data_IF_278620880972
#
_entry.id   IF_278620880972
#
_cell.length_a   1.000
_cell.length_b   1.000
_cell.length_c   1.000
_cell.angle_alpha   90.00
_cell.angle_beta   90.00
_cell.angle_gamma   90.00
#
_symmetry.space_group_name_H-M   'P 1'
#
loop_
_entity.id
_entity.type
_entity.pdbx_description
1 polymer ?
#
# COMPACT_ATOMS: atom_id res chain seq x y z
N UNK A 1 -5.48 -15.74 -18.46
CA UNK A 1 -5.58 -16.75 -16.88
C UNK A 1 -4.72 -16.76 -16.12
N UNK A 2 -5.26 -15.95 -14.87
CA UNK A 2 -4.34 -15.67 -13.32
C UNK A 2 -4.16 -16.96 -12.98
N UNK A 3 -4.23 -18.42 -13.26
CA UNK A 3 -4.08 -19.15 -12.50
C UNK A 3 -2.71 -19.73 -12.79
N UNK A 4 -1.84 -19.25 -13.59
CA UNK A 4 -0.71 -19.41 -14.46
C UNK A 4 0.74 -19.07 -13.06
N UNK A 5 0.22 -17.79 -13.17
CA UNK A 5 1.33 -16.99 -12.31
C UNK A 5 1.44 -16.80 -10.57
N UNK A 6 0.07 -17.56 -10.19
CA UNK A 6 -0.45 -17.80 -8.41
C UNK A 6 0.48 -19.36 -8.75
N UNK A 7 0.62 -20.25 -9.10
CA UNK A 7 1.20 -21.45 -9.29
C UNK A 7 3.23 -21.41 -9.39
N UNK A 8 3.50 -20.31 -9.91
CA UNK A 8 5.09 -19.90 -9.70
C UNK A 8 5.41 -19.56 -8.65
N UNK A 9 4.47 -18.27 -7.48
CA UNK A 9 4.59 -17.45 -6.92
C UNK A 9 4.94 -18.48 -5.20
N UNK A 10 4.30 -19.75 -5.35
CA UNK A 10 4.56 -20.84 -4.20
C UNK A 10 6.02 -21.04 -4.40
N UNK A 11 6.72 -21.03 -5.77
CA UNK A 11 7.69 -21.93 -5.66
C UNK A 11 9.07 -20.69 -5.00
N UNK A 12 8.97 -20.02 -4.84
CA UNK A 12 9.94 -19.02 -4.26
C UNK A 12 10.28 -19.11 -3.26
N UNK A 13 9.65 -19.32 -2.20
CA UNK A 13 9.93 -19.12 -0.58
C UNK A 13 9.56 -18.16 0.19
N UNK A 14 8.82 -17.28 -0.03
CA UNK A 14 7.78 -16.18 0.34
C UNK A 14 6.74 -16.71 0.94
N UNK A 15 6.06 -16.65 1.83
CA UNK A 15 4.46 -17.12 2.26
C UNK A 15 3.70 -15.84 1.48
N UNK A 16 3.43 -15.44 1.27
CA UNK A 16 2.54 -14.33 0.35
C UNK A 16 3.10 -13.26 -0.46
N UNK A 17 2.22 -12.87 -0.91
CA UNK A 17 2.59 -11.75 -2.46
C UNK A 17 1.60 -10.68 -2.36
N UNK A 18 2.29 -9.20 -2.16
CA UNK A 18 1.19 -8.50 -2.46
C UNK A 18 1.17 -7.64 -4.36
N UNK A 19 0.54 -8.05 -4.86
CA UNK A 19 0.46 -7.16 -6.27
C UNK A 19 -1.24 -6.27 -6.74
N UNK A 20 -0.89 -5.55 -7.36
CA UNK A 20 -2.30 -4.42 -8.03
C UNK A 20 -2.72 -5.45 -9.36
N UNK A 21 -3.84 -4.97 -9.29
CA UNK A 21 -4.96 -5.02 -10.27
C UNK A 21 -4.61 -4.35 -11.79
N UNK A 22 -4.53 -3.42 -11.59
CA UNK A 22 -4.03 -2.24 -12.41
C UNK A 22 -2.48 -1.05 -12.17
N UNK A 23 -2.42 -0.84 -12.98
CA UNK A 23 -0.97 0.34 -13.00
C UNK A 23 -1.42 1.61 -12.11
N UNK A 24 -0.97 1.20 -10.78
CA UNK A 24 -1.50 2.84 -9.91
C UNK A 24 -0.06 3.33 -10.05
N UNK A 25 -0.29 4.99 -9.87
CA UNK A 25 0.72 5.71 -9.57
C UNK A 25 1.37 5.74 -8.77
N UNK A 26 3.07 6.21 -8.48
CA UNK A 26 4.07 5.55 -7.64
C UNK A 26 3.56 6.33 -6.54
N UNK A 27 3.02 7.39 -6.23
CA UNK A 27 2.77 7.76 -5.48
C UNK A 27 1.66 7.15 -4.25
N UNK A 28 0.58 6.35 -4.96
CA UNK A 28 -0.30 5.59 -4.54
C UNK A 28 -0.03 4.43 -3.82
N UNK A 29 1.39 3.91 -4.68
CA UNK A 29 1.97 2.51 -4.77
C UNK A 29 2.82 3.17 -3.32
N UNK A 30 3.57 3.98 -3.31
CA UNK A 30 4.35 4.86 -2.00
C UNK A 30 3.44 5.04 -0.86
N UNK A 31 2.25 5.84 -0.78
CA UNK A 31 1.19 5.88 0.02
C UNK A 31 0.78 4.63 0.72
N UNK A 32 -0.19 3.17 -0.31
CA UNK A 32 -0.33 2.09 0.59
C UNK A 32 1.02 1.43 1.11
N UNK A 33 1.98 1.47 0.36
CA UNK A 33 2.82 0.43 1.02
C UNK A 33 3.86 1.14 2.47
N UNK A 34 4.16 2.32 2.47
CA UNK A 34 4.59 3.25 3.51
C UNK A 34 3.29 2.45 4.93
N UNK A 35 2.50 3.14 4.22
CA UNK A 35 0.83 2.33 5.73
C UNK A 35 0.60 0.90 5.87
N UNK A 36 0.70 0.08 4.78
CA UNK A 36 0.73 -1.28 5.45
C UNK A 36 2.01 -1.75 6.18
N UNK A 37 3.45 -1.57 5.52
CA UNK A 37 4.36 -1.94 7.09
C UNK A 37 4.25 -1.16 8.09
N UNK A 38 4.00 -0.01 8.39
CA UNK A 38 3.58 0.57 9.66
C UNK A 38 2.26 0.03 10.36
N UNK A 39 1.31 -0.53 9.78
CA UNK A 39 0.33 -1.32 10.08
C UNK A 39 1.08 -3.00 10.41
N UNK A 40 1.66 -3.23 10.07
CA UNK A 40 2.62 -4.75 10.07
C UNK A 40 3.38 -4.86 11.12
N UNK A 41 4.22 -3.67 11.42
CA UNK A 41 4.82 -3.49 12.65
C UNK A 41 4.22 -3.06 13.81
N UNK A 42 2.73 -3.02 14.31
CA UNK A 42 2.19 -3.11 15.10
C UNK A 42 1.96 -3.81 15.95
N UNK A 43 2.54 -3.88 16.97
CA UNK A 43 2.18 -5.10 18.08
C UNK A 43 1.00 -6.08 17.64
N UNK A 44 0.20 -5.41 17.53
CA UNK A 44 -1.33 -6.09 17.66
C UNK A 44 -1.79 -7.03 16.58
N UNK A 45 -1.07 -6.71 15.19
CA UNK A 45 -0.98 -7.00 13.95
C UNK A 45 -0.12 -8.19 13.75
N UNK A 46 -0.76 -9.38 13.91
CA UNK A 46 -0.27 -10.75 13.46
C UNK A 46 -0.31 -11.03 12.44
N UNK A 47 -1.37 -10.49 11.14
CA UNK A 47 -1.53 -10.97 10.33
C UNK A 47 -1.75 -9.94 9.26
N UNK A 48 -1.05 -10.07 8.16
CA UNK A 48 -0.71 -8.99 6.97
C UNK A 48 -1.59 -8.51 6.03
N UNK A 49 -2.54 -9.84 6.02
CA UNK A 49 -4.01 -9.25 5.02
C UNK A 49 -4.98 -8.56 5.96
N UNK A 50 -5.01 -8.26 7.52
CA UNK A 50 -5.11 -7.32 8.82
C UNK A 50 -4.41 -6.08 8.34
N UNK A 51 -3.12 -6.04 8.08
CA UNK A 51 -2.09 -4.95 8.14
C UNK A 51 -2.39 -4.30 6.59
N UNK A 52 -3.21 -5.07 5.42
CA UNK A 52 -3.40 -4.58 4.40
C UNK A 52 -4.70 -3.82 4.54
N UNK A 53 -6.05 -4.42 4.68
CA UNK A 53 -6.91 -4.07 5.16
C UNK A 53 -7.23 -2.72 6.10
N UNK A 54 -6.32 -2.66 6.90
CA UNK A 54 -5.90 -1.03 7.58
C UNK A 54 -5.50 -0.40 6.78
N UNK A 55 -4.36 -0.50 6.16
CA UNK A 55 -3.55 0.75 5.05
C UNK A 55 -4.68 1.41 3.71
N UNK A 56 -5.42 0.37 3.55
CA UNK A 56 -6.98 0.69 2.74
C UNK A 56 -7.63 1.61 3.61
N UNK A 57 -8.21 1.24 4.72
CA UNK A 57 -8.97 2.01 5.65
C UNK A 57 -8.26 3.43 5.75
N UNK A 58 -6.94 3.13 6.03
CA UNK A 58 -6.32 4.95 6.11
C UNK A 58 -6.25 5.71 4.69
N UNK A 59 -6.35 4.75 3.88
CA UNK A 59 -6.24 5.71 3.12
C UNK A 59 -8.03 6.34 2.29
N UNK A 60 -9.16 5.75 2.74
CA UNK A 60 -10.55 5.60 2.37
C UNK A 60 -10.43 7.14 3.44
N UNK A 61 -9.88 7.15 4.62
CA UNK A 61 -9.82 8.45 5.45
C UNK A 61 -9.36 9.24 5.23
N UNK A 62 -8.58 9.76 3.95
CA UNK A 62 -8.03 10.48 3.82
C UNK A 62 -6.86 10.97 4.77
N UNK A 63 -6.26 9.70 5.48
CA UNK A 63 -5.06 10.29 6.35
C UNK A 63 -3.52 10.27 5.55
N UNK A 64 -3.50 9.79 4.05
CA UNK A 64 -2.87 9.62 3.42
C UNK A 64 -3.11 10.77 2.23
N UNK A 65 -2.22 11.69 2.27
CA UNK A 65 -1.99 12.85 1.34
C UNK A 65 -0.48 13.05 0.75
N UNK A 66 -0.62 13.95 -0.55
CA UNK A 66 0.46 14.13 -0.86
C UNK A 66 0.99 15.63 -0.65
N UNK A 67 1.66 16.55 -0.23
CA UNK A 67 1.78 17.93 0.03
C UNK A 67 2.83 18.46 0.18
N UNK A 68 3.73 18.89 -0.94
CA UNK A 68 5.35 19.81 -1.11
C UNK A 68 6.04 18.62 -0.83
N UNK A 69 6.07 17.77 -2.48
CA UNK A 69 6.52 16.77 -2.85
C UNK A 69 7.01 15.44 -1.91
N UNK A 70 5.99 15.41 -1.06
CA UNK A 70 6.20 14.31 0.69
C UNK A 70 4.70 14.25 0.87
N UNK A 71 5.11 12.39 1.04
CA UNK A 71 4.05 11.87 1.67
C UNK A 71 3.90 12.05 3.06
N UNK A 72 2.45 12.47 3.67
CA UNK A 72 2.41 13.18 4.46
C UNK A 72 0.93 12.20 4.96
N UNK A 73 1.46 11.66 6.60
CA UNK A 73 0.04 10.77 7.04
C UNK A 73 -0.24 11.90 8.61
N UNK A 74 -2.17 11.86 8.59
CA UNK A 74 -2.62 12.65 9.92
C UNK A 74 -2.02 12.15 10.86
N UNK A 75 -2.01 10.69 10.89
CA UNK A 75 -1.88 9.94 12.30
C UNK A 75 -0.28 9.79 12.07
N UNK A 76 0.95 10.40 11.53
CA UNK A 76 1.97 10.39 11.50
C UNK A 76 2.67 11.46 11.66
N UNK A 77 3.48 12.10 13.11
CA UNK A 77 4.32 13.31 12.30
C UNK A 77 5.37 12.85 11.44
N UNK A 78 6.10 13.61 10.49
CA UNK A 78 6.88 13.52 9.38
C UNK A 78 6.64 13.24 8.21
N UNK A 79 6.76 13.04 7.05
CA UNK A 79 6.94 13.15 5.45
C UNK A 79 7.36 12.28 4.82
N UNK A 80 7.37 11.39 3.52
CA UNK A 80 8.06 10.68 3.16
C UNK A 80 8.29 11.40 2.19
N UNK A 81 9.49 11.19 1.54
CA UNK A 81 9.80 12.17 0.39
C UNK A 81 9.40 11.12 -0.60
N UNK A 82 8.86 11.84 -1.73
CA UNK A 82 8.41 11.28 -3.14
C UNK A 82 9.80 10.75 -3.74
N UNK A 83 9.38 9.18 -4.98
CA UNK A 83 9.99 9.40 -5.87
C UNK A 83 10.29 10.47 -6.56
N UNK A 84 11.52 10.97 -7.22
CA UNK A 84 12.17 12.01 -8.42
C UNK A 84 11.26 11.61 -9.26
N UNK A 85 10.84 12.81 -9.78
CA UNK A 85 9.92 12.70 -11.11
C UNK A 85 8.46 13.13 -10.93
N UNK A 86 8.22 12.77 -9.36
CA UNK A 86 5.96 12.98 -8.72
C UNK A 86 6.42 13.99 -8.20
N UNK A 87 5.23 15.05 -9.27
CA UNK A 87 5.67 16.50 -8.48
C UNK A 87 4.02 17.50 -8.55
N UNK A 88 3.28 15.99 -7.54
CA UNK A 88 2.26 16.63 -7.24
C UNK A 88 2.18 17.54 -6.68
N UNK A 89 1.52 18.50 -6.36
CA UNK A 89 1.50 20.05 -5.75
C UNK A 89 0.60 19.77 -4.63
N UNK A 90 -0.68 19.08 -4.67
CA UNK A 90 -1.51 18.42 -3.51
C UNK A 90 -2.37 17.02 -4.01
N UNK A 91 -1.79 16.01 -3.39
CA UNK A 91 -2.86 14.76 -3.89
C UNK A 91 -3.33 13.81 -2.58
N UNK A 92 -4.83 13.78 -2.82
CA UNK A 92 -5.73 13.37 -1.72
C UNK A 92 -5.19 11.85 -2.22
N UNK A 93 -5.16 10.84 -1.73
CA UNK A 93 -4.90 9.08 -2.11
C UNK A 93 -6.05 8.45 -1.83
N UNK A 94 -7.50 9.00 -1.29
CA UNK A 94 -8.31 8.88 -0.76
C UNK A 94 -9.16 7.63 -1.90
N UNK A 95 -9.30 8.22 -3.01
CA UNK A 95 -9.64 7.45 -4.34
C UNK A 95 -9.43 6.16 -4.47
N UNK A 96 -10.17 5.34 -4.83
CA UNK A 96 -10.35 3.66 -5.07
C UNK A 96 -8.87 3.51 -5.90
N UNK A 97 -8.84 4.43 -6.73
CA UNK A 97 -7.54 4.20 -7.84
C UNK A 97 -6.33 3.74 -7.26
N UNK A 98 -6.06 4.37 -5.99
CA UNK A 98 -4.85 4.05 -5.60
C UNK A 98 -4.89 2.96 -4.37
N UNK A 99 -5.89 2.38 -3.83
CA UNK A 99 -5.45 1.28 -2.95
C UNK A 99 -6.58 0.05 -3.24
N UNK A 100 -7.47 0.23 -4.23
CA UNK A 100 -8.31 -0.97 -4.44
C UNK A 100 -8.18 -1.95 -5.50
N UNK A 101 -7.33 -1.95 -6.10
CA UNK A 101 -5.95 -2.69 -7.26
C UNK A 101 -5.42 -3.86 -6.03
N UNK A 102 -4.65 -3.42 -5.02
CA UNK A 102 -4.32 -4.69 -4.07
C UNK A 102 -4.77 -5.44 -3.62
N UNK A 103 -4.01 -6.50 -3.93
CA UNK A 103 -4.48 -7.83 -3.33
C UNK A 103 -3.45 -8.62 -2.88
N UNK A 104 -3.72 -9.83 -1.97
CA UNK A 104 -2.90 -10.45 -1.12
C UNK A 104 -3.32 -11.77 -1.61
N UNK A 105 -1.76 -12.46 -2.28
CA UNK A 105 -1.92 -14.01 -2.77
C UNK A 105 -1.08 -14.91 -2.01
N UNK A 106 -1.30 -16.04 -1.29
CA UNK A 106 -0.94 -16.69 -0.86
C UNK A 106 -0.93 -16.94 1.05
N UNK A 107 -0.47 -17.43 1.76
CA UNK A 107 -1.11 -17.49 2.99
C UNK A 107 -0.96 -16.11 3.72
N UNK A 108 -1.61 -15.75 4.01
CA UNK A 108 -1.67 -14.49 5.11
C UNK A 108 -1.12 -14.62 6.64
N UNK A 109 -0.46 -15.66 7.30
CA UNK A 109 -0.20 -15.98 8.81
C UNK A 109 1.43 -15.73 8.44
#
# INVERSE_FOLDING_TARGET
GFLGFAGLAVRSGVKSVLASLWQVDDAGTLGLMSEFYRQLYQQEVTVKAEALRQAQISMIEGDLRVEGGQLRSRSRGGGVPLPEGEEHEELSLSHPYYWASFTMVGSPW
#
